data_IF_279587035421
#
_entry.id   IF_279587035421
#
_cell.length_a   1.000
_cell.length_b   1.000
_cell.length_c   1.000
_cell.angle_alpha   90.00
_cell.angle_beta   90.00
_cell.angle_gamma   90.00
#
_symmetry.space_group_name_H-M   'P 1'
#
loop_
_entity.id
_entity.type
_entity.pdbx_description
1 polymer ?
#
# COMPACT_ATOMS: atom_id res chain seq x y z
N UNK A 1 -1.03 -6.18 16.59
CA UNK A 1 0.09 -6.63 15.62
C UNK A 1 0.45 -5.59 15.26
N UNK A 2 2.38 -5.13 14.98
CA UNK A 2 2.58 -3.92 14.89
C UNK A 2 4.11 -3.77 13.39
N UNK A 3 4.21 -2.98 13.14
CA UNK A 3 5.21 -2.95 11.77
C UNK A 3 6.40 -1.88 12.24
N UNK A 4 7.48 -1.93 11.60
CA UNK A 4 8.58 -1.06 11.56
C UNK A 4 8.48 0.26 10.41
N UNK A 5 7.87 1.20 11.11
CA UNK A 5 8.19 2.50 9.83
C UNK A 5 10.13 2.85 9.75
N UNK A 6 9.93 3.57 8.42
CA UNK A 6 11.45 4.03 8.28
C UNK A 6 12.14 4.24 8.98
N UNK A 7 11.59 5.13 10.21
CA UNK A 7 12.72 5.61 11.14
C UNK A 7 12.94 4.48 12.25
N UNK A 8 12.65 3.31 11.83
CA UNK A 8 12.81 2.31 12.89
C UNK A 8 12.18 1.90 13.93
N UNK A 9 10.95 2.67 14.27
CA UNK A 9 10.02 2.51 15.38
C UNK A 9 8.89 1.67 15.17
N UNK A 10 8.19 1.05 16.39
CA UNK A 10 7.41 0.44 16.07
C UNK A 10 5.95 1.15 16.27
N UNK A 11 4.87 0.78 15.09
CA UNK A 11 3.39 1.31 14.97
C UNK A 11 2.39 0.41 14.78
N UNK A 12 1.30 0.23 15.35
CA UNK A 12 0.32 0.01 15.26
C UNK A 12 -0.03 -0.33 14.00
N UNK A 13 -0.39 -1.95 13.82
CA UNK A 13 -0.87 -1.98 12.04
C UNK A 13 -2.35 -1.73 11.96
N UNK A 14 -2.43 -0.41 10.83
CA UNK A 14 -3.72 -0.44 10.86
C UNK A 14 -3.95 -0.62 9.47
N UNK A 15 -5.34 -1.71 8.87
CA UNK A 15 -4.98 -2.28 7.41
C UNK A 15 -5.98 -1.14 6.92
N UNK A 16 -6.53 0.16 7.43
CA UNK A 16 -7.04 0.98 6.62
C UNK A 16 -6.75 1.64 6.10
N UNK A 17 -5.35 2.56 6.48
CA UNK A 17 -4.25 2.99 5.55
C UNK A 17 -3.99 2.75 4.40
N UNK A 18 -3.93 0.96 4.29
CA UNK A 18 -3.80 -0.15 3.24
C UNK A 18 -4.64 0.26 2.09
N UNK A 19 -5.94 0.12 2.82
CA UNK A 19 -7.15 0.20 1.84
C UNK A 19 -7.03 1.30 1.35
N UNK A 20 -7.22 2.61 1.92
CA UNK A 20 -7.49 4.35 1.46
C UNK A 20 -6.05 4.09 0.51
N UNK A 21 -5.17 3.85 0.77
CA UNK A 21 -3.92 3.98 -0.29
C UNK A 21 -3.73 3.15 -1.66
N UNK A 22 -4.92 2.15 -1.58
CA UNK A 22 -4.85 1.35 -2.94
C UNK A 22 -6.40 2.26 -3.11
N UNK A 23 -7.19 2.39 -2.83
CA UNK A 23 -8.36 2.97 -3.28
C UNK A 23 -7.87 4.39 -4.04
N UNK A 24 -7.32 4.98 -3.20
CA UNK A 24 -6.82 5.88 -4.31
C UNK A 24 -6.18 6.13 -4.78
N UNK A 25 -5.22 5.20 -5.17
CA UNK A 25 -4.13 5.14 -6.57
C UNK A 25 -5.26 4.15 -7.83
N UNK A 26 -6.24 3.36 -7.30
CA UNK A 26 -7.06 3.02 -8.17
C UNK A 26 -8.29 3.88 -9.05
N UNK A 27 -8.59 4.66 -8.07
CA UNK A 27 -9.68 6.00 -7.92
C UNK A 27 -8.80 7.32 -9.53
N UNK A 28 -7.40 7.35 -8.80
CA UNK A 28 -6.58 8.10 -9.81
C UNK A 28 -6.43 7.78 -10.98
N UNK A 29 -6.07 6.70 -10.89
CA UNK A 29 -5.73 5.80 -12.14
C UNK A 29 -6.75 5.72 -13.42
N UNK A 30 -8.26 5.80 -12.75
CA UNK A 30 -9.53 5.69 -13.51
C UNK A 30 -9.36 4.11 -13.98
N UNK A 31 -8.79 2.89 -12.66
CA UNK A 31 -9.31 1.46 -12.81
C UNK A 31 -10.37 1.47 -12.50
N UNK A 32 -11.51 0.63 -13.07
CA UNK A 32 -12.68 0.77 -12.51
C UNK A 32 -12.60 -0.48 -11.77
N UNK A 33 -12.40 -1.10 -10.46
CA UNK A 33 -12.39 -2.21 -10.15
C UNK A 33 -13.28 -2.30 -8.72
N UNK A 34 -14.45 -3.16 -8.47
CA UNK A 34 -15.10 -3.17 -7.54
C UNK A 34 -14.34 -4.39 -5.91
N UNK A 35 -13.84 -3.43 -5.74
CA UNK A 35 -12.67 -3.94 -4.50
C UNK A 35 -13.02 -3.21 -3.63
N UNK A 36 -13.80 -3.43 -2.15
CA UNK A 36 -14.06 -2.57 -0.78
C UNK A 36 -12.93 -2.50 -0.12
N UNK A 37 -12.21 -3.55 0.37
CA UNK A 37 -10.87 -4.24 0.82
C UNK A 37 -9.79 -4.32 0.44
N UNK A 38 -9.13 -3.21 -0.18
CA UNK A 38 -7.95 -4.16 -0.92
C UNK A 38 -7.14 -4.80 0.24
N UNK A 39 -6.99 -4.56 1.52
CA UNK A 39 -6.23 -4.87 2.37
C UNK A 39 -5.96 -6.11 2.82
N UNK A 40 -7.10 -6.96 2.31
CA UNK A 40 -7.29 -8.43 2.97
C UNK A 40 -6.22 -8.90 1.68
N UNK A 41 -6.02 -8.63 0.25
CA UNK A 41 -4.89 -9.38 -0.91
C UNK A 41 -3.41 -8.78 -0.12
N UNK A 42 -3.18 -8.44 0.75
CA UNK A 42 -1.72 -8.14 1.45
C UNK A 42 -1.58 -8.18 2.25
N UNK A 43 -0.80 -9.17 2.03
CA UNK A 43 -0.19 -10.29 3.47
C UNK A 43 0.59 -9.04 3.99
N UNK A 44 0.65 -9.22 5.42
CA UNK A 44 1.34 -8.42 6.54
C UNK A 44 1.65 -9.18 7.57
N UNK A 45 3.00 -9.35 8.00
CA UNK A 45 3.15 -10.29 9.02
C UNK A 45 3.91 -9.38 10.23
N UNK A 46 3.50 -9.56 11.30
CA UNK A 46 3.76 -8.76 12.66
C UNK A 46 5.35 -8.65 12.96
N UNK A 47 5.93 -7.14 12.29
CA UNK A 47 7.40 -6.87 12.71
C UNK A 47 7.73 -6.28 11.05
N UNK A 48 6.87 -6.75 10.03
CA UNK A 48 7.41 -5.89 8.78
C UNK A 48 7.52 -4.83 8.78
N UNK A 49 8.50 -4.56 7.77
CA UNK A 49 8.60 -3.05 7.56
C UNK A 49 7.47 -2.61 6.69
N UNK A 50 7.22 -1.24 6.84
CA UNK A 50 6.53 0.02 6.04
C UNK A 50 6.79 -0.17 4.29
N UNK A 51 8.56 -0.54 4.22
CA UNK A 51 9.06 -0.60 2.67
C UNK A 51 8.29 -2.24 2.14
N UNK A 52 8.71 -3.09 3.18
CA UNK A 52 7.98 -4.45 2.49
C UNK A 52 6.78 -4.66 2.03
N UNK A 53 5.88 -3.91 2.93
CA UNK A 53 4.50 -4.32 2.64
C UNK A 53 4.37 -3.46 1.51
N UNK A 54 4.67 -2.22 1.69
CA UNK A 54 4.81 -1.20 -0.16
C UNK A 54 4.96 -2.06 -1.51
N UNK A 55 5.63 -3.03 -1.06
CA UNK A 55 6.69 -3.77 -2.35
C UNK A 55 5.34 -4.82 -2.74
N UNK A 56 5.01 -5.05 -1.54
CA UNK A 56 4.07 -6.14 -1.68
C UNK A 56 2.45 -5.86 -2.55
N UNK A 57 1.82 -3.90 -1.92
CA UNK A 57 0.60 -3.21 -2.57
C UNK A 57 0.88 -3.05 -3.91
N UNK A 58 2.73 -2.80 -4.48
CA UNK A 58 2.84 -2.38 -5.69
C UNK A 58 3.18 -3.71 -6.45
N UNK A 59 3.37 -4.73 -6.05
CA UNK A 59 3.21 -5.68 -7.00
C UNK A 59 1.61 -6.38 -7.15
N UNK A 60 1.19 -6.36 -6.22
CA UNK A 60 -0.67 -6.61 -6.17
C UNK A 60 -1.26 -6.02 -7.33
N UNK A 61 -0.85 -4.62 -7.39
CA UNK A 61 -1.29 -3.38 -8.01
C UNK A 61 -0.94 -3.64 -9.23
N UNK A 62 0.53 -3.90 -10.09
CA UNK A 62 0.80 -4.42 -11.16
C UNK A 62 -0.17 -5.51 -11.43
N UNK A 63 -0.59 -6.53 -10.79
CA UNK A 63 -1.03 -7.40 -11.53
C UNK A 63 -2.52 -7.53 -11.93
N UNK A 64 -3.18 -6.24 -11.42
CA UNK A 64 -4.52 -6.31 -11.95
C UNK A 64 -4.62 -5.01 -12.15
N UNK A 65 -4.05 -3.50 -12.26
CA UNK A 65 -4.08 -1.87 -12.79
C UNK A 65 -2.38 -1.42 -12.67
N UNK A 66 -2.05 -1.85 -13.80
CA UNK A 66 -0.78 -1.35 -13.55
C UNK A 66 -0.54 0.41 -13.59
N UNK A 67 -1.41 1.07 -14.19
CA UNK A 67 -1.74 2.52 -13.97
C UNK A 67 -1.63 2.55 -12.39
N UNK A 68 -2.41 1.77 -11.55
CA UNK A 68 -3.06 2.40 -10.44
C UNK A 68 -1.20 1.94 -9.31
N UNK A 69 -0.47 0.63 -10.19
CA UNK A 69 0.91 0.78 -9.61
C UNK A 69 1.78 1.94 -10.11
N UNK A 70 2.06 2.62 -10.92
CA UNK A 70 2.77 3.79 -11.28
C UNK A 70 2.09 4.70 -10.35
N UNK A 71 0.97 5.03 -10.20
CA UNK A 71 0.47 6.04 -9.24
C UNK A 71 1.20 5.87 -7.98
N UNK A 72 1.02 4.71 -7.20
CA UNK A 72 0.79 4.46 -6.04
C UNK A 72 2.46 4.48 -5.72
N UNK A 73 3.94 4.38 -6.68
CA UNK A 73 5.16 4.50 -7.16
C UNK A 73 5.45 6.02 -6.39
N UNK A 74 4.62 6.65 -7.43
CA UNK A 74 4.93 8.06 -7.40
C UNK A 74 4.33 8.61 -5.72
N UNK A 75 3.06 8.18 -5.40
CA UNK A 75 3.16 8.81 -3.87
C UNK A 75 3.67 7.95 -3.08
N UNK A 76 4.48 6.81 -3.06
CA UNK A 76 5.73 6.24 -2.26
C UNK A 76 6.84 7.09 -2.39
N UNK A 77 7.37 7.21 -3.13
CA UNK A 77 8.63 8.59 -3.64
C UNK A 77 8.30 9.56 -2.93
N UNK A 78 6.87 10.16 -3.34
CA UNK A 78 6.55 11.51 -2.49
C UNK A 78 6.81 11.86 -1.28
N UNK A 79 5.95 10.06 -0.28
CA UNK A 79 6.55 10.35 1.35
C UNK A 79 7.39 9.87 1.70
N UNK A 80 8.52 9.50 0.86
CA UNK A 80 9.97 8.71 1.19
C UNK A 80 10.84 9.30 2.55
N UNK A 81 10.29 10.62 2.44
CA UNK A 81 11.08 11.63 3.63
C UNK A 81 10.10 12.21 4.67
N UNK A 82 9.62 11.49 4.97
CA UNK A 82 8.28 11.53 5.91
C UNK A 82 8.41 10.86 7.60
#
# INVERSE_FOLDING_TARGET
>A
MFIIKRNGTKQEFDSSKIDKAILSALKASGCNTEINQPSKYITVDNGDTVEVIQDRIENWLMSICPSAAKVFILYREKHKNI
#
